data_IF_364419603781
#
_entry.id   IF_364419603781
#
_cell.length_a   1.000
_cell.length_b   1.000
_cell.length_c   1.000
_cell.angle_alpha   90.00
_cell.angle_beta   90.00
_cell.angle_gamma   90.00
#
_symmetry.space_group_name_H-M   'P 1'
#
loop_
_entity.id
_entity.type
_entity.pdbx_description
1 polymer ?
#
# COMPACT_ATOMS: atom_id res chain seq x y z
N UNK A 1 -0.15 23.82 66.61
CA UNK A 1 1.05 23.23 66.28
C UNK A 1 0.96 22.30 65.16
N UNK A 2 1.70 22.27 64.01
CA UNK A 2 1.80 22.14 62.75
C UNK A 2 1.94 20.34 62.68
N UNK A 3 0.93 19.80 61.71
CA UNK A 3 0.96 18.69 61.16
C UNK A 3 0.55 18.37 59.63
N UNK A 4 1.69 18.49 58.77
CA UNK A 4 1.90 18.51 57.13
C UNK A 4 0.99 16.96 57.01
N UNK A 5 0.01 16.74 56.33
CA UNK A 5 -0.38 15.72 55.76
C UNK A 5 -0.66 16.37 54.51
N UNK A 6 0.19 15.75 53.21
CA UNK A 6 -0.10 15.95 51.80
C UNK A 6 -0.91 14.98 51.51
N UNK A 7 -2.15 15.60 50.64
CA UNK A 7 -3.48 14.29 49.84
C UNK A 7 -2.38 13.80 48.58
N UNK A 8 -2.69 12.27 49.10
CA UNK A 8 -2.18 11.32 47.40
C UNK A 8 -2.69 12.06 46.04
N UNK A 9 -1.98 12.03 45.47
CA UNK A 9 -2.63 11.86 44.11
C UNK A 9 -2.80 10.18 43.56
N UNK A 10 -4.52 10.23 43.94
CA UNK A 10 -5.37 9.00 43.83
C UNK A 10 -5.62 9.20 41.95
N UNK A 11 -4.63 7.71 41.39
CA UNK A 11 -4.95 6.95 40.07
C UNK A 11 -4.97 8.23 38.92
N UNK A 12 -3.93 7.89 38.29
CA UNK A 12 -3.78 8.90 37.22
C UNK A 12 -4.00 6.95 36.29
N UNK A 13 -4.39 7.02 35.30
CA UNK A 13 -3.86 5.74 34.55
C UNK A 13 -2.55 5.43 33.82
N UNK A 14 -2.34 4.91 34.18
CA UNK A 14 -1.30 4.47 33.94
C UNK A 14 -1.10 3.65 32.84
N UNK A 15 -0.24 5.08 31.85
CA UNK A 15 0.20 4.77 30.41
C UNK A 15 1.01 4.12 30.25
N UNK A 16 0.75 2.58 29.56
CA UNK A 16 2.11 1.75 29.26
C UNK A 16 3.40 2.29 29.38
N UNK A 17 4.06 2.47 29.73
CA UNK A 17 5.62 2.67 29.14
C UNK A 17 6.09 3.16 28.11
N UNK A 18 6.99 4.23 27.60
CA UNK A 18 7.28 4.45 26.33
C UNK A 18 7.80 3.07 25.96
N UNK A 19 8.00 2.64 24.43
CA UNK A 19 8.56 1.61 24.05
C UNK A 19 9.77 1.70 24.21
N UNK A 20 10.73 1.14 24.61
CA UNK A 20 11.95 0.47 25.04
C UNK A 20 12.54 0.75 23.55
N UNK A 21 13.88 1.37 23.15
CA UNK A 21 14.57 0.71 21.46
C UNK A 21 15.15 -0.44 21.65
N UNK A 22 14.61 -1.18 20.58
CA UNK A 22 14.83 -2.40 19.96
C UNK A 22 13.78 -3.31 20.56
N UNK A 23 12.15 -2.73 20.36
CA UNK A 23 10.77 -3.99 20.15
C UNK A 23 10.71 -3.42 18.63
N UNK A 24 10.26 -4.71 17.74
CA UNK A 24 9.70 -4.37 16.28
C UNK A 24 8.86 -3.81 16.46
N UNK A 25 8.40 -2.30 17.01
CA UNK A 25 7.49 -1.91 15.77
C UNK A 25 7.03 -2.02 14.47
N UNK A 26 5.77 -2.55 14.13
CA UNK A 26 5.55 -3.08 12.88
C UNK A 26 4.97 -1.92 12.24
N UNK A 27 5.47 -0.57 12.27
CA UNK A 27 5.23 0.46 11.52
C UNK A 27 5.84 0.09 10.52
N UNK A 28 4.86 0.66 9.01
CA UNK A 28 4.75 0.21 7.86
C UNK A 28 5.66 1.32 7.55
N UNK A 29 7.18 1.41 8.08
CA UNK A 29 7.82 2.64 7.61
C UNK A 29 8.53 1.98 6.54
N UNK A 30 8.90 2.24 5.36
CA UNK A 30 9.55 1.71 4.50
C UNK A 30 10.90 1.84 4.46
N UNK A 31 11.68 0.94 4.90
CA UNK A 31 12.80 0.95 5.45
C UNK A 31 13.43 1.51 4.25
N UNK A 32 14.63 2.32 4.90
CA UNK A 32 15.52 3.11 4.62
C UNK A 32 16.58 1.99 3.11
N UNK A 33 16.22 3.05 2.30
CA UNK A 33 16.91 2.45 0.62
C UNK A 33 17.30 1.25 0.70
N UNK A 34 16.84 0.26 0.61
CA UNK A 34 17.05 -1.25 0.02
C UNK A 34 17.37 -0.37 -1.38
N UNK A 35 18.28 -1.54 -2.40
CA UNK A 35 18.51 -0.82 -3.75
C UNK A 35 17.01 -0.81 -4.24
N UNK A 36 16.59 0.52 -4.78
CA UNK A 36 15.37 0.36 -5.65
C UNK A 36 15.03 -0.54 -6.37
N UNK A 37 16.27 -1.16 -7.29
CA UNK A 37 16.54 -2.05 -8.37
C UNK A 37 15.91 -3.03 -7.95
N UNK A 38 16.45 -3.48 -6.95
CA UNK A 38 16.25 -4.57 -5.98
C UNK A 38 14.60 -4.97 -5.24
N UNK A 39 14.30 -3.72 -4.87
CA UNK A 39 12.81 -3.96 -4.21
C UNK A 39 11.55 -4.22 -5.72
N UNK A 40 12.05 -3.16 -6.60
CA UNK A 40 11.51 -3.22 -7.87
C UNK A 40 11.01 -4.93 -8.59
N UNK A 41 12.80 -5.02 -8.80
CA UNK A 41 12.53 -6.64 -8.74
C UNK A 41 11.91 -7.93 -7.81
N UNK A 42 11.99 -7.28 -6.87
CA UNK A 42 11.52 -8.36 -5.94
C UNK A 42 9.70 -8.41 -5.84
N UNK A 43 9.34 -6.82 -6.14
CA UNK A 43 7.97 -6.89 -5.99
C UNK A 43 6.94 -7.06 -6.95
N UNK A 44 8.02 -7.23 -8.53
CA UNK A 44 7.58 -7.67 -10.15
C UNK A 44 7.53 -9.01 -9.74
N UNK A 45 8.68 -9.53 -9.00
CA UNK A 45 8.81 -11.14 -9.03
C UNK A 45 7.53 -11.98 -8.61
N UNK A 46 6.85 -11.46 -7.53
CA UNK A 46 5.90 -11.80 -6.60
C UNK A 46 4.60 -11.40 -7.61
N UNK A 47 4.48 -10.82 -8.51
CA UNK A 47 3.46 -10.17 -8.83
C UNK A 47 3.26 -11.10 -10.31
N UNK A 48 4.29 -11.40 -10.50
CA UNK A 48 4.24 -12.12 -12.22
C UNK A 48 4.47 -13.83 -11.29
N UNK A 49 4.65 -13.85 -10.69
CA UNK A 49 4.29 -15.62 -10.33
C UNK A 49 3.09 -15.50 -10.00
N UNK A 50 2.29 -15.14 -9.04
CA UNK A 50 1.11 -15.13 -8.33
C UNK A 50 0.30 -15.14 -9.73
N UNK A 51 0.47 -14.32 -10.77
CA UNK A 51 -0.27 -14.08 -11.82
C UNK A 51 -0.22 -15.65 -13.18
N UNK A 52 1.10 -15.79 -12.81
CA UNK A 52 1.52 -17.00 -13.66
C UNK A 52 0.65 -18.21 -12.93
N UNK A 53 0.50 -18.35 -11.51
CA UNK A 53 -0.26 -19.52 -10.79
C UNK A 53 -1.68 -19.39 -11.29
N UNK A 54 -2.05 -18.11 -11.40
CA UNK A 54 -3.82 -18.18 -12.04
C UNK A 54 -4.08 -18.36 -13.09
N UNK A 55 -3.03 -18.16 -14.08
CA UNK A 55 -2.98 -18.48 -15.06
C UNK A 55 -3.27 -20.07 -15.54
N UNK A 56 -2.27 -20.75 -14.61
CA UNK A 56 -2.44 -22.24 -14.84
C UNK A 56 -3.29 -22.86 -14.27
N UNK A 57 -3.85 -22.29 -13.12
CA UNK A 57 -5.35 -22.80 -12.17
C UNK A 57 -6.53 -22.50 -13.33
N UNK A 58 -6.37 -21.19 -14.31
CA UNK A 58 -7.79 -21.46 -14.94
C UNK A 58 -7.40 -22.45 -16.00
N UNK A 59 -6.70 -22.72 -16.86
CA UNK A 59 -6.39 -23.70 -17.37
C UNK A 59 -6.50 -25.19 -16.67
N UNK A 60 -6.95 -25.06 -15.68
CA UNK A 60 -7.74 -26.86 -14.97
C UNK A 60 -6.65 -27.28 -13.99
N UNK A 61 -5.43 -26.84 -14.19
CA UNK A 61 -4.09 -27.87 -13.55
C UNK A 61 -4.40 -27.15 -11.60
N UNK A 62 -4.25 -28.60 -11.09
CA UNK A 62 -4.40 -28.46 -9.80
C UNK A 62 -3.24 -27.97 -8.82
N UNK A 63 -3.52 -27.39 -7.84
CA UNK A 63 -2.62 -26.58 -7.11
C UNK A 63 -0.98 -27.07 -7.12
N UNK A 64 -1.19 -28.56 -7.02
CA UNK A 64 0.10 -29.50 -6.66
C UNK A 64 0.81 -29.60 -8.21
N UNK A 65 -0.08 -29.75 -9.13
CA UNK A 65 0.84 -29.61 -10.35
C UNK A 65 0.87 -28.18 -11.12
N UNK A 66 0.51 -27.08 -10.72
CA UNK A 66 0.93 -25.39 -10.69
C UNK A 66 2.14 -25.50 -10.23
N UNK A 67 2.61 -25.60 -8.65
CA UNK A 67 3.72 -25.81 -7.63
C UNK A 67 4.98 -26.71 -8.38
N UNK A 68 4.36 -27.94 -8.93
CA UNK A 68 5.10 -28.91 -9.55
C UNK A 68 5.89 -28.30 -10.70
N UNK A 69 5.26 -27.56 -11.74
CA UNK A 69 5.32 -27.00 -13.21
C UNK A 69 6.13 -25.69 -12.91
N UNK A 70 6.55 -25.14 -11.94
CA UNK A 70 6.87 -23.21 -11.54
C UNK A 70 8.12 -23.96 -10.78
N UNK A 71 7.94 -24.96 -9.84
CA UNK A 71 9.40 -24.89 -9.07
C UNK A 71 9.12 -24.60 -7.46
N UNK A 72 7.67 -23.94 -7.64
CA UNK A 72 7.15 -23.01 -6.45
C UNK A 72 6.64 -23.71 -5.67
N UNK A 73 6.36 -23.46 -4.32
CA UNK A 73 6.43 -23.90 -2.67
C UNK A 73 4.39 -24.14 -2.62
N UNK A 74 3.65 -24.96 -3.15
CA UNK A 74 2.17 -25.35 -2.84
C UNK A 74 1.70 -24.10 -2.28
N UNK A 75 1.91 -24.05 -1.02
CA UNK A 75 1.06 -23.17 -0.19
C UNK A 75 1.21 -21.72 -1.25
N UNK A 76 1.79 -21.59 -1.62
CA UNK A 76 1.80 -19.87 -2.69
C UNK A 76 0.64 -19.91 -3.54
N UNK A 77 0.41 -21.39 -4.35
CA UNK A 77 -0.06 -21.42 -5.14
C UNK A 77 -1.50 -21.72 -4.63
N UNK A 78 -1.75 -22.10 -3.34
CA UNK A 78 -2.90 -22.31 -2.72
C UNK A 78 -3.43 -21.07 -2.71
N UNK A 79 -2.96 -20.02 -1.96
CA UNK A 79 -3.17 -18.42 -1.60
C UNK A 79 -3.78 -18.04 -2.89
N UNK A 80 -3.31 -17.62 -3.75
CA UNK A 80 -3.59 -17.81 -5.29
C UNK A 80 -5.39 -18.22 -5.42
N UNK A 81 -5.41 -19.76 -5.34
CA UNK A 81 -6.47 -20.30 -5.59
C UNK A 81 -7.64 -19.44 -4.69
N UNK A 82 -7.10 -19.62 -3.83
CA UNK A 82 -8.25 -19.33 -2.52
C UNK A 82 -8.89 -17.78 -2.92
N UNK A 83 -8.27 -16.89 -3.43
CA UNK A 83 -8.22 -15.62 -4.16
C UNK A 83 -9.29 -15.77 -5.17
N UNK A 84 -8.61 -16.95 -6.28
CA UNK A 84 -9.83 -16.95 -7.51
C UNK A 84 -11.71 -16.83 -6.94
N UNK A 85 -11.29 -18.30 -5.64
CA UNK A 85 -12.28 -19.14 -5.17
C UNK A 85 -13.42 -18.44 -4.34
N UNK A 86 -12.52 -17.36 -4.17
CA UNK A 86 -13.48 -16.28 -3.62
C UNK A 86 -14.17 -14.74 -4.56
N UNK A 87 -13.89 -14.98 -6.14
CA UNK A 87 -14.09 -14.13 -6.56
C UNK A 87 -13.30 -12.47 -6.96
N UNK A 88 -12.15 -12.49 -5.74
CA UNK A 88 -11.34 -11.90 -5.49
C UNK A 88 -10.08 -11.48 -6.87
N UNK A 89 -9.50 -10.24 -7.31
CA UNK A 89 -8.96 -10.34 -8.43
C UNK A 89 -7.41 -10.57 -8.00
N UNK A 90 -6.80 -11.31 -8.55
CA UNK A 90 -5.46 -11.85 -8.38
C UNK A 90 -4.42 -11.05 -8.66
N UNK A 91 -3.45 -9.84 -8.19
CA UNK A 91 -2.82 -9.25 -8.24
C UNK A 91 -3.80 -7.99 -9.58
N UNK A 92 -4.63 -7.06 -9.46
CA UNK A 92 -5.07 -6.11 -10.38
C UNK A 92 -3.73 -5.24 -10.57
N UNK A 93 -3.38 -4.90 -12.11
CA UNK A 93 -2.31 -4.27 -12.65
C UNK A 93 -2.10 -2.23 -11.89
N UNK A 94 -1.40 -2.27 -11.51
CA UNK A 94 -1.39 -0.91 -10.53
C UNK A 94 -0.41 0.22 -11.04
N UNK A 95 -0.43 1.26 -10.82
CA UNK A 95 0.14 2.49 -11.26
C UNK A 95 1.38 1.95 -10.69
N UNK A 96 1.64 1.81 -9.72
CA UNK A 96 3.09 1.41 -8.67
C UNK A 96 4.01 0.50 -9.83
N UNK A 97 2.59 -0.73 -10.07
CA UNK A 97 3.76 -1.64 -11.09
C UNK A 97 4.14 -1.34 -12.34
N UNK A 98 3.37 -0.20 -13.19
CA UNK A 98 4.14 0.60 -14.15
C UNK A 98 5.07 1.12 -13.94
N UNK A 99 5.11 1.89 -12.98
CA UNK A 99 6.50 2.11 -12.34
C UNK A 99 7.61 1.54 -12.04
N UNK A 100 7.66 0.49 -11.57
CA UNK A 100 8.47 -0.64 -11.69
C UNK A 100 8.88 -0.94 -12.74
N UNK A 101 7.82 -1.44 -13.99
CA UNK A 101 8.18 -1.75 -15.27
C UNK A 101 9.31 -1.05 -15.92
N UNK A 102 8.93 0.31 -15.30
CA UNK A 102 9.38 1.49 -15.97
C UNK A 102 10.98 1.63 -15.85
N UNK A 103 11.32 1.57 -14.53
CA UNK A 103 12.39 1.58 -13.88
C UNK A 103 13.26 0.41 -14.19
N UNK A 104 12.82 -0.36 -14.63
CA UNK A 104 13.95 -2.10 -14.51
C UNK A 104 13.25 -1.90 -16.01
N UNK A 105 13.32 -1.17 -17.03
CA UNK A 105 13.33 -1.24 -18.35
C UNK A 105 12.56 -2.07 -19.12
N UNK A 106 11.38 -2.55 -18.65
CA UNK A 106 10.61 -3.59 -19.42
C UNK A 106 9.21 -3.04 -19.88
N UNK A 107 9.02 -1.60 -19.88
CA UNK A 107 8.09 -0.94 -20.79
C UNK A 107 8.99 0.87 -20.89
N UNK A 108 8.37 1.31 -22.09
CA UNK A 108 8.74 2.44 -22.08
C UNK A 108 8.37 3.75 -21.50
N UNK A 109 9.26 4.27 -20.84
CA UNK A 109 8.04 5.99 -20.57
C UNK A 109 6.79 5.93 -21.44
N UNK A 110 6.66 6.21 -22.65
CA UNK A 110 6.11 6.70 -23.15
C UNK A 110 4.81 5.74 -22.85
N UNK A 111 5.08 4.66 -23.04
CA UNK A 111 3.95 3.56 -22.85
C UNK A 111 3.65 3.30 -21.47
N UNK A 112 4.22 3.84 -20.44
CA UNK A 112 3.50 4.06 -18.98
C UNK A 112 3.00 5.19 -18.72
N UNK A 113 3.43 6.09 -19.53
CA UNK A 113 2.48 7.66 -19.21
C UNK A 113 0.94 7.29 -20.44
N UNK A 114 0.78 6.80 -21.10
CA UNK A 114 0.07 6.10 -22.31
C UNK A 114 -1.26 5.28 -21.26
N UNK A 115 -0.70 4.48 -19.97
CA UNK A 115 -1.48 3.64 -19.93
C UNK A 115 -1.97 4.66 -18.08
N UNK A 116 -1.07 5.27 -18.54
CA UNK A 116 -1.43 6.07 -16.90
C UNK A 116 -2.79 7.00 -17.13
N UNK A 117 -2.32 7.78 -18.52
CA UNK A 117 -3.29 8.48 -18.96
C UNK A 117 -4.42 8.00 -18.93
N UNK A 118 -4.90 7.08 -19.13
CA UNK A 118 -6.30 6.41 -19.25
C UNK A 118 -6.66 5.91 -18.23
N UNK A 119 -5.96 5.90 -16.95
CA UNK A 119 -6.31 4.84 -15.81
C UNK A 119 -7.36 5.69 -15.21
N UNK A 120 -8.43 4.68 -14.32
CA UNK A 120 -9.44 4.88 -13.67
C UNK A 120 -9.16 5.54 -12.46
N UNK A 121 -8.51 6.90 -12.27
CA UNK A 121 -8.20 7.04 -10.82
C UNK A 121 -9.12 6.76 -9.97
N UNK A 122 -8.60 6.22 -8.93
CA UNK A 122 -9.23 6.26 -7.36
C UNK A 122 -8.38 7.08 -6.71
N UNK A 123 -8.73 7.86 -5.44
CA UNK A 123 -8.35 8.43 -4.43
C UNK A 123 -8.55 7.61 -3.14
N UNK A 124 -7.87 7.41 -2.30
CA UNK A 124 -7.61 7.03 -1.05
C UNK A 124 -8.86 7.63 -0.14
N UNK A 125 -9.57 6.82 0.40
CA UNK A 125 -10.53 7.55 1.19
C UNK A 125 -10.51 6.80 3.00
N UNK A 126 -10.68 7.63 3.98
CA UNK A 126 -10.95 7.51 5.10
C UNK A 126 -12.18 6.64 5.35
N UNK A 127 -11.96 5.02 5.89
CA UNK A 127 -12.99 4.57 6.31
C UNK A 127 -13.05 4.93 7.87
N UNK A 128 -14.33 5.05 8.81
CA UNK A 128 -14.47 4.90 10.04
C UNK A 128 -13.52 5.39 10.60
N UNK A 129 -12.96 5.37 12.26
CA UNK A 129 -12.45 5.72 13.06
C UNK A 129 -10.55 6.15 12.75
N UNK A 130 -10.08 4.89 12.11
CA UNK A 130 -8.82 4.10 11.81
C UNK A 130 -8.23 3.73 10.50
N UNK A 131 -9.08 3.75 9.59
CA UNK A 131 -8.99 3.12 8.42
C UNK A 131 -8.76 3.71 7.04
N UNK A 132 -7.30 4.17 6.73
CA UNK A 132 -6.92 4.13 5.41
C UNK A 132 -6.46 3.30 3.76
N UNK A 133 -8.26 3.57 3.13
CA UNK A 133 -8.10 2.85 2.10
C UNK A 133 -7.23 3.51 0.78
N UNK A 134 -6.12 3.12 0.57
CA UNK A 134 -5.41 3.38 -0.58
C UNK A 134 -5.99 3.34 -2.21
N UNK A 135 -5.61 4.74 -2.50
CA UNK A 135 -6.30 4.82 -3.88
C UNK A 135 -5.43 4.85 -4.59
N UNK A 136 -5.42 4.82 -6.35
CA UNK A 136 -4.55 4.51 -7.51
C UNK A 136 -3.67 5.88 -7.22
N UNK A 137 -4.36 6.72 -6.75
CA UNK A 137 -3.62 8.38 -6.90
C UNK A 137 -2.67 8.22 -6.21
N UNK A 138 -2.89 7.61 -5.06
CA UNK A 138 -1.70 7.02 -4.06
C UNK A 138 -0.16 6.66 -4.65
N UNK A 139 -0.50 5.86 -5.17
CA UNK A 139 0.34 5.10 -5.99
C UNK A 139 1.48 6.29 -7.10
N UNK A 140 0.50 7.17 -7.88
CA UNK A 140 1.24 8.12 -8.34
C UNK A 140 2.12 8.82 -7.41
N UNK A 141 1.72 9.70 -6.29
CA UNK A 141 2.14 10.18 -5.48
C UNK A 141 3.22 9.47 -4.74
N UNK A 142 3.21 7.86 -4.57
CA UNK A 142 4.55 7.22 -3.98
C UNK A 142 6.03 7.31 -5.11
N UNK A 143 4.93 7.64 -6.66
CA UNK A 143 6.42 7.10 -7.34
C UNK A 143 6.67 8.25 -7.59
N UNK A 144 6.30 9.40 -7.57
CA UNK A 144 6.49 10.97 -7.78
C UNK A 144 7.86 10.89 -6.37
N UNK A 145 7.34 10.32 -4.94
CA UNK A 145 8.00 10.77 -3.89
C UNK A 145 9.34 9.82 -3.86
N UNK A 146 9.66 8.62 -4.85
CA UNK A 146 10.35 7.66 -5.05
C UNK A 146 11.32 7.81 -6.20
N UNK A 147 10.95 9.17 -6.82
CA UNK A 147 11.71 9.81 -7.92
C UNK A 147 11.48 8.65 -9.58
N UNK A 148 10.54 7.78 -9.00
CA UNK A 148 10.14 7.15 -10.35
C UNK A 148 9.08 7.46 -10.98
N UNK A 149 8.50 8.99 -10.78
CA UNK A 149 7.88 9.71 -12.02
C UNK A 149 8.71 11.14 -12.29
N UNK A 150 8.86 11.78 -12.60
CA UNK A 150 9.46 13.28 -13.22
C UNK A 150 8.50 13.87 -12.72
N UNK A 151 8.68 15.55 -12.08
CA UNK A 151 7.79 16.71 -11.26
C UNK A 151 6.74 16.78 -13.12
N UNK A 152 7.20 16.81 -14.51
CA UNK A 152 6.75 17.20 -15.91
C UNK A 152 5.50 15.93 -15.83
N UNK A 153 5.72 14.63 -15.83
CA UNK A 153 4.84 13.62 -15.83
C UNK A 153 3.90 13.56 -14.77
N UNK A 154 4.60 13.60 -13.75
CA UNK A 154 3.47 14.16 -12.46
C UNK A 154 2.26 15.68 -12.29
N UNK A 155 2.96 16.12 -13.03
CA UNK A 155 1.53 17.34 -13.37
C UNK A 155 0.98 17.15 -14.40
N UNK A 156 1.46 16.70 -15.10
CA UNK A 156 0.66 15.72 -16.52
C UNK A 156 -0.61 14.96 -16.00
N UNK A 157 -0.69 13.98 -15.08
CA UNK A 157 -1.35 13.35 -14.99
C UNK A 157 -2.22 14.02 -13.82
N UNK A 158 -1.56 14.98 -13.07
CA UNK A 158 -2.28 15.78 -12.20
C UNK A 158 -3.74 16.77 -12.94
N UNK A 159 -2.94 17.45 -14.11
CA UNK A 159 -3.92 18.47 -14.70
C UNK A 159 -5.24 17.33 -14.94
N UNK A 160 -4.72 15.88 -15.98
CA UNK A 160 -6.32 15.25 -16.38
C UNK A 160 -7.45 14.99 -14.55
N UNK A 161 -6.40 14.72 -13.97
CA UNK A 161 -7.55 14.23 -12.61
C UNK A 161 -8.29 15.24 -11.66
N UNK A 162 -7.49 16.43 -11.64
CA UNK A 162 -7.95 17.37 -11.04
C UNK A 162 -8.92 18.42 -11.38
N UNK A 163 -10.03 17.45 -12.54
CA UNK A 163 -11.70 17.94 -12.59
C UNK A 163 -12.20 16.95 -11.57
N UNK A 164 -11.72 15.48 -11.24
CA UNK A 164 -12.31 14.72 -10.02
C UNK A 164 -12.88 15.42 -8.85
N UNK A 165 -13.70 14.86 -8.21
CA UNK A 165 -14.04 15.44 -6.34
C UNK A 165 -13.10 14.62 -5.84
N UNK A 166 -11.96 15.41 -5.46
CA UNK A 166 -10.73 14.88 -4.11
C UNK A 166 -11.84 14.90 -3.17
N UNK A 167 -11.55 13.57 -2.92
CA UNK A 167 -12.58 13.61 -1.25
C UNK A 167 -12.09 14.49 -0.34
N UNK A 168 -13.57 14.95 0.29
CA UNK A 168 -13.62 16.04 1.36
C UNK A 168 -12.58 15.86 2.20
N UNK A 169 -11.68 16.61 2.75
CA UNK A 169 -10.84 17.04 3.98
C UNK A 169 -12.03 16.67 4.78
N UNK A 170 -11.85 14.99 5.14
CA UNK A 170 -13.14 15.14 6.63
C UNK A 170 -12.65 16.03 7.69
N UNK A 171 -12.80 16.66 8.35
CA UNK A 171 -11.72 17.38 9.49
C UNK A 171 -11.74 16.17 10.11
N UNK A 172 -10.52 15.93 10.78
CA UNK A 172 -10.00 14.63 11.53
C UNK A 172 -11.16 15.22 12.67
N UNK A 173 -11.44 14.03 13.26
CA UNK A 173 -12.53 13.87 14.31
C UNK A 173 -11.54 14.94 15.65
N UNK A 174 -10.21 15.04 15.61
CA UNK A 174 -9.53 15.92 16.74
C UNK A 174 -9.96 17.50 16.07
N UNK A 175 -10.44 17.65 14.95
CA UNK A 175 -10.87 19.30 14.40
C UNK A 175 -11.51 19.81 14.98
N UNK A 176 -12.46 18.38 15.16
CA UNK A 176 -13.72 19.23 15.85
C UNK A 176 -13.55 19.73 17.04
N UNK A 177 -13.26 20.83 17.92
CA UNK A 177 -12.70 21.01 18.60
C UNK A 177 -13.76 20.28 20.19
N UNK A 178 -12.68 19.86 21.19
CA UNK A 178 -13.20 18.95 22.03
C UNK A 178 -13.84 20.24 22.90
N UNK A 179 -14.98 19.63 22.87
CA UNK A 179 -15.73 20.63 24.16
C UNK A 179 -15.89 20.02 25.67
N UNK A 180 -15.44 20.33 26.41
CA UNK A 180 -15.80 19.96 28.08
C UNK A 180 -17.13 20.39 27.98
N UNK A 181 -17.93 19.30 28.52
CA UNK A 181 -19.20 19.89 29.56
C UNK A 181 -18.96 20.19 30.55
#
# INVERSE_FOLDING_TARGET
>A
MSGQVSPEQSGMPQWPPAPQPGQPQHTWSRPLRIDMRETAAGVLALIDSDRRFERLLRQGLTPQQVAERTGEEERFVLTVKRMMDRGEPVRPETPEELGYRRFLGQISSKEMMDRLRAWPYTFGRIRDYDGYERGSWDDIRSLRSDGLLSDQEYDELEAITDPMPRPPRDPLPWEKGWQPQ
#
